data_IF_973725900992
#
_entry.id   IF_973725900992
#
_cell.length_a   1.000
_cell.length_b   1.000
_cell.length_c   1.000
_cell.angle_alpha   90.00
_cell.angle_beta   90.00
_cell.angle_gamma   90.00
#
_symmetry.space_group_name_H-M   'P 1'
#
loop_
_entity.id
_entity.type
_entity.pdbx_description
1 polymer ?
#
# COMPACT_ATOMS: atom_id res chain seq x y z
N UNK A 1 5.75 52.48 3.00
CA UNK A 1 6.12 50.58 2.76
C UNK A 1 5.34 50.00 3.51
N UNK A 2 4.04 49.62 3.76
CA UNK A 2 3.92 48.40 4.75
C UNK A 2 5.08 47.08 4.71
N UNK A 3 5.25 46.88 5.68
CA UNK A 3 6.34 45.74 5.77
C UNK A 3 5.27 44.32 5.90
N UNK A 4 3.71 44.64 5.95
CA UNK A 4 2.71 43.89 5.98
C UNK A 4 1.85 43.03 4.63
N UNK A 5 2.70 43.68 3.75
CA UNK A 5 2.34 43.46 2.50
C UNK A 5 2.99 42.09 1.36
N UNK A 6 3.88 42.19 2.16
CA UNK A 6 4.42 40.26 1.59
C UNK A 6 4.97 39.00 2.29
N UNK A 7 4.14 38.69 3.27
CA UNK A 7 3.77 37.48 3.84
C UNK A 7 3.29 36.80 2.61
N UNK A 8 3.76 35.98 2.04
CA UNK A 8 2.24 35.40 0.69
C UNK A 8 2.62 33.48 1.73
N UNK A 9 1.27 33.49 2.87
CA UNK A 9 0.93 32.44 3.27
C UNK A 9 1.20 31.41 2.64
N UNK A 10 1.64 30.46 2.86
CA UNK A 10 1.57 29.20 2.05
C UNK A 10 0.32 28.49 2.33
N UNK A 11 -0.18 27.64 1.47
CA UNK A 11 -2.22 26.94 1.42
C UNK A 11 -2.05 26.23 2.60
N UNK A 12 -1.23 25.67 3.57
CA UNK A 12 -1.70 25.18 4.48
C UNK A 12 -1.83 26.15 5.38
N UNK A 13 -0.76 27.36 5.80
CA UNK A 13 -1.51 28.38 6.60
C UNK A 13 -2.55 29.06 6.45
N UNK A 14 -2.96 29.31 5.43
CA UNK A 14 -4.53 29.78 5.11
C UNK A 14 -5.44 28.57 5.20
N UNK A 15 -5.38 27.53 5.23
CA UNK A 15 -5.98 26.54 5.83
C UNK A 15 -5.70 26.87 7.02
N UNK A 16 -4.88 26.87 7.84
CA UNK A 16 -4.96 26.89 9.27
C UNK A 16 -5.66 28.04 10.08
N UNK A 17 -5.32 29.26 9.32
CA UNK A 17 -5.97 30.97 9.58
C UNK A 17 -7.47 30.87 9.67
N UNK A 18 -7.79 30.16 8.53
CA UNK A 18 -9.32 30.22 7.90
C UNK A 18 -9.94 29.07 9.12
N UNK A 19 -9.41 27.87 9.50
CA UNK A 19 -9.76 27.30 10.94
C UNK A 19 -9.94 27.85 12.00
N UNK A 20 -8.82 28.54 12.63
CA UNK A 20 -8.52 29.55 13.95
C UNK A 20 -9.99 30.58 13.57
N UNK A 21 -9.92 30.99 12.29
CA UNK A 21 -11.17 32.35 12.31
C UNK A 21 -12.60 31.55 12.40
N UNK A 22 -12.81 30.48 11.67
CA UNK A 22 -13.92 29.75 12.05
C UNK A 22 -14.40 29.34 13.80
N UNK A 23 -13.42 29.46 14.10
CA UNK A 23 -13.71 28.91 15.76
C UNK A 23 -13.84 30.16 16.87
N UNK A 24 -13.69 31.43 15.81
CA UNK A 24 -13.67 32.56 16.52
C UNK A 24 -15.24 32.89 15.64
N UNK A 25 -15.52 33.02 14.85
CA UNK A 25 -16.87 33.55 14.22
C UNK A 25 -18.15 32.55 15.52
N UNK A 26 -17.98 31.12 15.12
CA UNK A 26 -18.56 29.94 15.72
C UNK A 26 -18.87 30.83 17.42
N UNK A 27 -18.11 31.25 18.16
CA UNK A 27 -18.11 31.86 19.31
C UNK A 27 -18.70 33.38 19.16
N UNK A 28 -18.45 33.94 18.66
CA UNK A 28 -18.58 35.78 18.60
C UNK A 28 -20.02 35.78 17.75
N UNK A 29 -20.56 35.08 16.90
CA UNK A 29 -21.41 35.38 16.07
C UNK A 29 -22.43 34.28 15.62
N UNK A 30 -22.24 33.12 16.24
CA UNK A 30 -23.07 32.21 16.05
C UNK A 30 -23.24 31.01 15.02
N UNK A 31 -23.71 30.22 15.21
CA UNK A 31 -23.59 29.07 14.22
C UNK A 31 -24.11 29.41 12.33
N UNK A 32 -25.18 30.25 12.32
CA UNK A 32 -25.60 31.09 11.09
C UNK A 32 -24.52 31.21 10.37
N UNK A 33 -23.64 32.56 11.13
CA UNK A 33 -22.22 32.83 10.73
C UNK A 33 -21.02 32.18 10.48
N UNK A 34 -21.08 30.71 11.05
CA UNK A 34 -19.97 29.86 10.82
C UNK A 34 -20.27 29.27 9.53
N UNK A 35 -21.88 28.76 9.55
CA UNK A 35 -21.79 27.81 8.15
C UNK A 35 -21.95 28.89 7.54
N UNK A 36 -22.22 30.21 7.24
CA UNK A 36 -22.21 31.17 6.24
C UNK A 36 -20.57 31.15 5.25
N UNK A 37 -19.78 31.30 6.34
CA UNK A 37 -18.00 31.42 6.24
C UNK A 37 -17.62 29.97 5.89
N UNK A 38 -18.35 28.74 6.52
CA UNK A 38 -17.77 27.34 5.89
C UNK A 38 -18.19 27.38 4.45
N UNK A 39 -19.55 27.75 3.89
CA UNK A 39 -19.48 27.88 2.95
C UNK A 39 -19.00 28.47 1.66
N UNK A 40 -18.42 29.79 1.95
CA UNK A 40 -17.69 30.72 1.49
C UNK A 40 -16.11 29.73 1.27
N UNK A 41 -15.89 29.05 1.79
CA UNK A 41 -13.58 28.76 1.98
C UNK A 41 -14.14 27.05 1.61
N UNK A 42 -15.15 26.39 1.34
CA UNK A 42 -15.03 24.91 1.17
C UNK A 42 -13.93 24.42 0.48
N UNK A 43 -13.12 25.07 -0.39
CA UNK A 43 -12.20 24.54 -1.12
C UNK A 43 -11.27 24.27 0.57
N UNK A 44 -11.30 24.20 1.36
CA UNK A 44 -10.43 24.15 2.28
C UNK A 44 -11.16 22.91 2.61
N UNK A 45 -9.97 21.75 2.78
CA UNK A 45 -10.35 20.11 2.82
C UNK A 45 -10.96 19.88 4.56
N UNK A 46 -10.76 20.87 5.48
CA UNK A 46 -11.22 20.72 6.94
C UNK A 46 -12.73 20.86 6.96
N UNK A 47 -13.37 22.01 6.64
CA UNK A 47 -14.63 22.37 5.93
C UNK A 47 -15.43 21.39 5.05
N UNK A 48 -14.65 20.88 3.87
CA UNK A 48 -15.39 19.92 3.17
C UNK A 48 -15.79 18.83 3.52
N UNK A 49 -14.59 18.09 4.82
CA UNK A 49 -14.90 16.79 5.40
C UNK A 49 -16.05 17.39 6.31
N UNK A 50 -16.05 18.33 7.19
CA UNK A 50 -17.41 18.79 8.28
C UNK A 50 -18.43 18.66 7.61
N UNK A 51 -18.75 19.05 5.88
CA UNK A 51 -20.38 19.53 5.90
C UNK A 51 -20.55 17.90 5.07
N UNK A 52 -19.59 16.98 4.54
CA UNK A 52 -19.88 16.12 3.80
C UNK A 52 -20.39 14.88 5.01
N UNK A 53 -19.52 15.04 6.18
CA UNK A 53 -20.15 14.84 7.26
C UNK A 53 -21.73 14.88 8.02
N UNK A 54 -21.65 16.07 8.18
CA UNK A 54 -22.79 16.80 8.29
C UNK A 54 -24.53 16.06 7.30
N UNK A 55 -23.69 16.41 5.75
CA UNK A 55 -25.00 15.37 4.97
C UNK A 55 -25.17 14.57 5.17
N UNK A 56 -24.06 13.25 5.24
CA UNK A 56 -24.24 12.06 5.73
C UNK A 56 -25.45 11.45 7.20
N UNK A 57 -24.66 12.65 7.73
CA UNK A 57 -25.73 12.53 9.16
C UNK A 57 -27.50 12.89 8.78
N UNK A 58 -27.66 13.72 7.92
CA UNK A 58 -28.60 14.50 7.39
C UNK A 58 -29.17 13.58 6.57
N UNK A 59 -28.60 12.31 5.85
CA UNK A 59 -28.72 11.69 4.67
C UNK A 59 -29.51 12.27 3.49
N UNK A 60 -28.76 13.15 3.31
CA UNK A 60 -28.24 14.53 2.29
C UNK A 60 -27.65 13.71 1.11
N UNK A 61 -27.55 12.51 0.64
CA UNK A 61 -26.41 12.08 0.33
C UNK A 61 -25.98 12.83 -1.38
N UNK A 62 -26.55 13.04 -1.49
CA UNK A 62 -26.71 14.07 -2.85
C UNK A 62 -25.33 14.95 -2.92
N UNK A 63 -25.85 15.84 -1.86
CA UNK A 63 -24.99 17.08 -1.50
C UNK A 63 -23.70 16.24 -1.17
N UNK A 64 -23.46 15.15 -0.09
CA UNK A 64 -22.34 14.93 0.19
C UNK A 64 -21.55 14.10 -1.00
N UNK A 65 -22.19 14.00 -1.65
CA UNK A 65 -21.33 12.80 -2.98
C UNK A 65 -21.07 14.02 -3.93
N UNK A 66 -21.86 15.19 -3.93
CA UNK A 66 -21.53 16.51 -5.33
C UNK A 66 -20.37 17.56 -4.12
N UNK A 67 -20.03 17.58 -2.91
CA UNK A 67 -18.92 17.81 -2.12
C UNK A 67 -17.77 17.14 -2.47
N UNK A 68 -17.86 15.71 -1.78
CA UNK A 68 -17.15 14.81 -2.78
C UNK A 68 -16.22 14.73 -4.14
N UNK A 69 -17.02 14.73 -4.76
CA UNK A 69 -16.82 14.75 -5.96
C UNK A 69 -16.32 16.29 -6.67
N UNK A 70 -16.58 17.09 -5.90
CA UNK A 70 -15.77 18.64 -6.62
C UNK A 70 -14.49 18.29 -5.91
N UNK A 71 -14.26 17.64 -4.86
CA UNK A 71 -12.99 17.84 -3.66
C UNK A 71 -12.28 17.39 -4.36
N UNK A 72 -12.48 15.88 -5.32
CA UNK A 72 -11.47 15.13 -6.53
C UNK A 72 -11.04 16.36 -7.56
N UNK A 73 -12.13 16.80 -7.80
CA UNK A 73 -11.84 18.03 -9.74
C UNK A 73 -10.59 18.57 -8.76
N UNK A 74 -11.16 18.85 -7.96
CA UNK A 74 -10.06 20.34 -7.51
C UNK A 74 -8.66 19.47 -6.85
N UNK A 75 -8.76 18.63 -6.16
CA UNK A 75 -7.13 18.31 -5.85
C UNK A 75 -6.82 17.17 -6.63
N UNK A 76 -7.06 16.60 -7.79
CA UNK A 76 -6.84 15.36 -8.06
C UNK A 76 -5.39 15.02 -8.79
N UNK A 77 -5.28 16.48 -9.78
CA UNK A 77 -3.86 16.75 -10.26
C UNK A 77 -2.83 17.36 -9.26
N UNK A 78 -2.98 17.86 -8.52
CA UNK A 78 -2.03 18.59 -7.32
C UNK A 78 -1.74 18.09 -5.95
N UNK A 79 -3.01 17.32 -5.37
CA UNK A 79 -2.98 16.58 -4.51
C UNK A 79 -3.86 15.18 -4.05
N UNK A 80 -2.67 14.79 -5.03
CA UNK A 80 -3.23 13.00 -5.05
C UNK A 80 -3.84 12.34 -3.58
N UNK A 81 -2.95 12.54 -2.89
CA UNK A 81 -3.45 12.19 -0.92
C UNK A 81 -4.50 12.55 -0.92
N UNK A 82 -5.54 13.89 -1.01
CA UNK A 82 -6.74 14.62 -0.82
C UNK A 82 -7.71 13.70 -1.95
N UNK A 83 -7.64 13.77 -2.82
CA UNK A 83 -8.02 12.92 -4.00
C UNK A 83 -8.42 11.71 -3.69
N UNK A 84 -7.87 10.84 -3.08
CA UNK A 84 -7.64 9.44 -2.78
C UNK A 84 -9.08 9.30 -1.36
N UNK A 85 -8.46 10.90 -0.66
CA UNK A 85 -9.76 10.84 0.59
C UNK A 85 -11.05 11.10 -0.16
N UNK A 86 -11.22 11.79 -0.92
CA UNK A 86 -12.44 11.92 -1.08
C UNK A 86 -12.99 10.81 -2.18
N UNK A 87 -12.59 10.06 -2.66
CA UNK A 87 -12.48 8.69 -3.03
C UNK A 87 -13.31 7.96 -1.72
N UNK A 88 -12.84 8.12 -0.75
CA UNK A 88 -13.07 7.19 0.77
C UNK A 88 -14.33 7.56 0.96
N UNK A 89 -14.46 9.15 1.15
CA UNK A 89 -15.81 9.44 1.45
C UNK A 89 -16.86 8.96 0.13
N UNK A 90 -16.49 9.24 -0.77
CA UNK A 90 -17.82 8.50 -1.40
C UNK A 90 -18.15 7.16 -1.48
N UNK A 91 -16.71 6.01 -1.22
CA UNK A 91 -16.81 5.14 -0.48
C UNK A 91 -18.08 4.76 0.77
N UNK A 92 -17.67 5.59 1.38
CA UNK A 92 -18.55 5.82 2.77
C UNK A 92 -19.98 6.17 2.88
N UNK A 93 -20.78 7.10 1.64
CA UNK A 93 -21.81 7.39 1.19
C UNK A 93 -22.32 6.04 0.68
N UNK A 94 -21.74 5.71 -0.38
CA UNK A 94 -22.31 4.51 -0.72
C UNK A 94 -22.31 3.34 0.15
N UNK A 95 -21.60 3.09 1.17
CA UNK A 95 -22.35 2.21 2.07
C UNK A 95 -23.00 2.44 3.01
N UNK A 96 -23.27 4.33 3.28
CA UNK A 96 -24.49 4.35 4.18
C UNK A 96 -25.40 4.66 3.23
N UNK A 97 -25.52 4.31 1.65
CA UNK A 97 -26.80 4.27 0.94
C UNK A 97 -27.37 2.83 0.82
N UNK A 98 -25.82 1.83 0.92
CA UNK A 98 -26.41 0.20 0.65
C UNK A 98 -26.16 0.10 -0.81
N UNK A 99 -25.63 1.09 -1.65
CA UNK A 99 -25.35 1.02 -3.17
C UNK A 99 -24.34 0.02 -3.17
N UNK A 100 -24.71 -1.46 -3.45
CA UNK A 100 -23.71 -2.22 -4.23
C UNK A 100 -22.76 -1.88 -5.43
N UNK A 101 -22.92 -1.24 -5.76
CA UNK A 101 -22.83 -1.12 -7.44
C UNK A 101 -21.62 0.49 -6.86
N UNK A 102 -22.02 0.56 -6.64
CA UNK A 102 -20.98 2.21 -5.85
C UNK A 102 -20.04 1.33 -4.71
N UNK A 103 -20.34 0.96 -4.19
CA UNK A 103 -19.60 0.11 -3.23
C UNK A 103 -18.14 -0.40 -4.13
N UNK A 104 -18.82 -1.56 -4.94
CA UNK A 104 -17.88 -1.96 -5.39
C UNK A 104 -16.81 -1.30 -6.62
N UNK A 105 -17.54 -0.08 -7.24
CA UNK A 105 -16.79 0.64 -7.80
C UNK A 105 -15.76 1.58 -7.25
N UNK A 106 -16.14 2.10 -6.07
CA UNK A 106 -15.34 2.79 -5.35
C UNK A 106 -14.37 2.27 -4.38
N UNK A 107 -14.45 0.89 -3.95
CA UNK A 107 -13.07 0.23 -3.52
C UNK A 107 -12.48 -0.55 -4.34
N UNK A 108 -12.79 -0.91 -5.21
CA UNK A 108 -12.00 -1.14 -6.56
C UNK A 108 -11.17 -0.38 -6.69
N UNK A 109 -11.57 0.73 -7.21
CA UNK A 109 -10.82 2.11 -7.50
C UNK A 109 -9.53 2.17 -6.21
N UNK A 110 -10.17 1.96 -4.84
CA UNK A 110 -9.64 2.58 -3.41
C UNK A 110 -8.22 1.20 -3.91
N UNK A 111 -8.67 0.50 -3.91
CA UNK A 111 -7.89 -1.16 -3.38
C UNK A 111 -6.72 -1.01 -4.92
N UNK A 112 -6.91 -0.48 -6.02
CA UNK A 112 -5.89 -0.43 -7.34
C UNK A 112 -4.94 0.84 -7.17
N UNK A 113 -5.78 2.01 -6.24
CA UNK A 113 -5.14 3.04 -6.63
C UNK A 113 -4.35 3.76 -5.25
N UNK A 114 -4.61 3.23 -4.25
CA UNK A 114 -4.26 3.43 -2.68
C UNK A 114 -3.17 2.69 -1.88
N UNK A 115 -2.29 3.36 -1.79
CA UNK A 115 -1.03 2.66 -1.05
C UNK A 115 -1.26 3.17 0.10
N UNK A 116 -1.86 3.65 1.49
CA UNK A 116 -2.06 3.95 2.63
C UNK A 116 -3.33 2.81 2.66
N UNK A 117 -3.22 1.96 3.06
CA UNK A 117 -3.88 1.03 3.46
C UNK A 117 -4.95 0.65 4.18
N UNK A 118 -4.92 1.95 5.07
CA UNK A 118 -5.80 1.97 5.92
C UNK A 118 -7.17 1.58 6.28
N UNK A 119 -7.66 0.97 5.33
CA UNK A 119 -8.76 -0.12 5.29
C UNK A 119 -8.92 -1.36 4.01
N UNK A 120 -9.12 -2.71 4.91
CA UNK A 120 -9.11 -3.46 4.21
C UNK A 120 -10.24 -3.63 2.17
N UNK A 121 -9.79 -2.72 1.94
CA UNK A 121 -10.93 -2.34 0.45
C UNK A 121 -11.27 -4.07 -0.29
N UNK A 122 -10.07 -5.09 -0.05
CA UNK A 122 -10.44 -5.94 -0.73
C UNK A 122 -11.65 -6.82 0.15
N UNK A 123 -11.61 -7.40 1.50
CA UNK A 123 -12.59 -7.40 2.48
C UNK A 123 -13.72 -7.17 1.71
N UNK A 124 -13.57 -5.76 2.03
CA UNK A 124 -14.93 -4.89 1.36
C UNK A 124 -15.75 -5.21 -0.27
N UNK A 125 -14.76 -5.45 -0.94
CA UNK A 125 -15.14 -5.86 -2.41
C UNK A 125 -15.62 -7.64 -2.23
N UNK A 126 -15.12 -8.26 -1.66
CA UNK A 126 -15.44 -9.40 -1.05
C UNK A 126 -16.97 -9.92 -0.32
N UNK A 127 -17.08 -9.19 0.35
CA UNK A 127 -18.54 -8.78 0.96
C UNK A 127 -19.20 -8.38 0.43
N UNK A 128 -19.67 -7.52 -0.94
CA UNK A 128 -20.34 -6.96 -1.86
C UNK A 128 -19.98 -7.53 -3.37
N UNK A 129 -19.42 -8.19 -3.60
CA UNK A 129 -19.13 -8.83 -4.88
C UNK A 129 -19.66 -10.36 -4.80
N UNK A 130 -21.07 -10.89 -5.65
CA UNK A 130 -21.99 -12.42 -5.49
C UNK A 130 -20.62 -13.48 -5.88
N UNK A 131 -20.84 -14.48 -4.99
CA UNK A 131 -19.73 -15.21 -5.10
C UNK A 131 -19.24 -16.45 -6.17
N UNK A 132 -20.56 -16.26 -6.92
CA UNK A 132 -20.47 -16.95 -8.00
C UNK A 132 -19.87 -16.14 -9.15
N UNK A 133 -19.54 -14.57 -8.98
CA UNK A 133 -18.52 -13.89 -9.75
C UNK A 133 -17.32 -13.71 -9.05
N UNK A 134 -16.90 -14.26 -8.34
CA UNK A 134 -15.76 -13.27 -7.41
C UNK A 134 -14.46 -14.02 -8.30
N UNK A 135 -14.19 -15.09 -8.74
CA UNK A 135 -13.07 -15.76 -9.24
C UNK A 135 -13.38 -14.29 -10.51
N UNK A 136 -13.88 -14.57 -11.32
CA UNK A 136 -14.16 -13.68 -12.97
C UNK A 136 -13.36 -12.53 -12.07
N UNK A 137 -14.18 -11.73 -10.92
CA UNK A 137 -13.62 -10.22 -11.05
C UNK A 137 -12.64 -10.77 -10.10
N UNK A 138 -11.98 -11.17 -9.19
CA UNK A 138 -10.26 -10.85 -8.86
C UNK A 138 -9.52 -11.24 -10.21
N UNK A 139 -9.63 -12.22 -11.26
CA UNK A 139 -8.59 -11.82 -12.36
C UNK A 139 -9.38 -10.79 -13.43
N UNK A 140 -10.25 -10.19 -12.78
CA UNK A 140 -10.14 -8.66 -13.36
C UNK A 140 -9.41 -7.39 -12.80
N UNK A 141 -9.37 -7.77 -11.93
CA UNK A 141 -8.60 -6.57 -10.89
C UNK A 141 -7.09 -6.80 -11.27
N UNK A 142 -6.62 -8.24 -10.86
CA UNK A 142 -5.18 -8.68 -11.32
C UNK A 142 -4.45 -7.38 -12.36
N UNK A 143 -5.89 -7.77 -13.94
CA UNK A 143 -5.59 -7.80 -15.38
C UNK A 143 -5.64 -6.13 -14.88
N UNK A 144 -6.34 -5.26 -14.52
CA UNK A 144 -6.32 -3.56 -14.31
C UNK A 144 -4.77 -3.48 -13.46
N UNK A 145 -4.59 -4.31 -12.27
CA UNK A 145 -3.52 -3.64 -11.68
C UNK A 145 -2.29 -3.60 -12.49
N UNK A 146 -2.07 -5.04 -13.47
CA UNK A 146 -0.93 -5.12 -14.16
C UNK A 146 -0.73 -3.81 -15.24
N UNK A 147 -2.20 -3.37 -15.53
CA UNK A 147 -1.97 -2.33 -16.63
C UNK A 147 -1.78 -0.70 -15.94
N UNK A 148 -1.44 -0.71 -14.48
CA UNK A 148 -1.04 0.60 -13.54
C UNK A 148 0.59 0.45 -13.69
N UNK A 149 1.46 -0.54 -14.36
CA UNK A 149 2.76 -0.37 -14.90
C UNK A 149 3.50 0.11 -13.32
N UNK A 150 3.35 -0.45 -11.96
CA UNK A 150 3.63 0.50 -11.28
C UNK A 150 4.37 -0.67 -9.97
N UNK A 151 5.82 -0.30 -9.86
CA UNK A 151 6.75 -0.76 -9.02
C UNK A 151 5.92 -1.67 -7.51
N UNK A 152 4.38 -1.17 -7.04
CA UNK A 152 4.28 -1.66 -6.12
C UNK A 152 3.02 -2.68 -6.60
N UNK A 153 3.26 -3.31 -7.89
CA UNK A 153 1.51 -4.03 -8.52
C UNK A 153 2.28 -5.53 -7.61
N UNK A 154 3.76 -5.97 -7.59
CA UNK A 154 3.98 -7.06 -7.27
C UNK A 154 3.37 -7.33 -5.79
N UNK A 155 3.44 -6.72 -4.56
CA UNK A 155 3.18 -6.24 -3.24
C UNK A 155 1.52 -6.67 -3.36
N UNK A 156 0.76 -5.67 -4.69
CA UNK A 156 -0.76 -5.64 -4.54
C UNK A 156 -1.64 -7.13 -4.84
N UNK A 157 -0.58 -7.86 -5.86
CA UNK A 157 -0.94 -8.96 -6.43
C UNK A 157 -0.58 -10.33 -5.13
N UNK A 158 0.51 -9.83 -4.83
CA UNK A 158 0.97 -11.02 -3.80
C UNK A 158 -0.33 -11.04 -2.63
N UNK A 159 -0.33 -10.27 -2.15
CA UNK A 159 -1.63 -9.83 -1.18
C UNK A 159 -2.74 -10.36 -1.53
N UNK A 160 -3.44 -10.47 -3.04
CA UNK A 160 -4.73 -11.26 -3.54
C UNK A 160 -4.12 -12.84 -3.45
N UNK A 161 -3.00 -12.93 -4.10
CA UNK A 161 -3.46 -14.44 -3.88
C UNK A 161 -2.49 -15.09 -2.22
N UNK A 162 -2.33 -14.27 -1.64
CA UNK A 162 -2.54 -14.55 -0.02
C UNK A 162 -3.84 -14.90 0.49
N UNK A 163 -4.69 -13.47 -0.17
CA UNK A 163 -6.19 -13.97 0.80
C UNK A 163 -6.73 -14.62 -0.14
N UNK A 164 -6.79 -15.31 -1.60
CA UNK A 164 -7.27 -16.44 -2.52
C UNK A 164 -6.68 -17.84 -2.07
N UNK A 165 -5.26 -17.51 -1.04
CA UNK A 165 -4.37 -18.84 -0.99
C UNK A 165 -4.40 -19.73 -1.93
N UNK A 166 -3.22 -19.06 -3.60
CA UNK A 166 -3.40 -19.25 -4.15
C UNK A 166 -2.08 -19.08 -4.46
N UNK A 167 -1.06 -20.34 -3.89
CA UNK A 167 0.06 -20.62 -3.40
C UNK A 167 0.88 -20.82 -4.61
N UNK A 168 0.50 -21.67 -5.46
CA UNK A 168 1.14 -21.50 -7.02
C UNK A 168 1.36 -21.05 -7.76
N UNK A 169 0.85 -19.45 -7.40
CA UNK A 169 0.65 -18.53 -8.17
C UNK A 169 1.45 -17.62 -7.58
N UNK A 170 1.40 -17.59 -5.93
CA UNK A 170 2.00 -16.69 -5.32
C UNK A 170 3.65 -16.97 -5.47
N UNK A 171 4.30 -18.47 -5.58
CA UNK A 171 5.50 -18.91 -5.83
C UNK A 171 5.76 -18.74 -7.17
N UNK A 172 5.12 -18.59 -8.53
CA UNK A 172 5.32 -18.03 -9.55
C UNK A 172 5.66 -16.56 -9.69
N UNK A 173 4.86 -16.23 -8.69
CA UNK A 173 5.12 -14.55 -8.52
C UNK A 173 6.50 -14.43 -8.16
N UNK A 174 7.18 -14.88 -7.08
CA UNK A 174 8.34 -15.09 -6.51
C UNK A 174 9.42 -15.00 -7.90
N UNK A 175 8.92 -16.21 -8.37
CA UNK A 175 10.28 -16.70 -9.29
C UNK A 175 10.23 -15.46 -10.49
N UNK A 176 9.48 -14.84 -11.15
CA UNK A 176 9.21 -13.67 -11.91
C UNK A 176 10.16 -12.41 -11.57
N UNK A 177 10.76 -12.87 -10.25
CA UNK A 177 11.44 -11.32 -9.45
C UNK A 177 11.68 -11.75 -8.17
N UNK A 178 12.73 -12.42 -8.38
CA UNK A 178 13.20 -13.00 -6.63
C UNK A 178 14.52 -11.99 -6.62
N UNK A 179 14.28 -11.81 -5.41
CA UNK A 179 15.48 -11.22 -4.60
C UNK A 179 15.38 -11.84 -2.96
N UNK A 180 16.62 -11.83 -1.91
CA UNK A 180 16.23 -12.93 -0.64
C UNK A 180 15.67 -12.00 0.55
N UNK A 181 15.29 -11.06 -0.01
CA UNK A 181 14.52 -9.65 0.89
C UNK A 181 13.01 -10.61 0.34
N UNK A 182 12.37 -10.44 -0.57
CA UNK A 182 11.12 -10.41 -1.35
C UNK A 182 10.84 -12.24 -1.11
N UNK A 183 11.57 -13.25 -1.06
CA UNK A 183 11.65 -14.30 -0.50
C UNK A 183 11.28 -14.93 0.82
N UNK A 184 12.24 -14.12 1.86
CA UNK A 184 12.35 -13.97 2.99
C UNK A 184 10.21 -13.04 3.70
N UNK A 185 9.74 -12.34 2.89
CA UNK A 185 8.72 -11.81 3.19
C UNK A 185 7.62 -12.53 2.99
N UNK A 186 7.76 -13.49 1.95
CA UNK A 186 6.45 -14.23 1.49
C UNK A 186 6.48 -15.87 1.81
N UNK A 187 8.20 -16.17 2.22
CA UNK A 187 8.35 -17.28 2.92
C UNK A 187 7.31 -18.51 3.84
N UNK A 188 7.02 -17.48 5.07
CA UNK A 188 5.67 -18.04 6.04
C UNK A 188 4.34 -18.91 5.45
N UNK A 189 4.28 -18.22 3.80
CA UNK A 189 2.85 -18.49 3.43
C UNK A 189 3.13 -19.82 2.70
N UNK A 190 4.21 -20.01 2.12
CA UNK A 190 5.45 -20.94 1.13
C UNK A 190 5.21 -22.22 1.75
N UNK A 191 6.23 -21.92 2.57
CA UNK A 191 7.11 -22.99 3.28
C UNK A 191 6.54 -24.41 4.31
N UNK A 192 5.19 -24.34 4.33
CA UNK A 192 4.84 -25.65 4.56
C UNK A 192 4.82 -26.43 3.43
N UNK A 193 4.32 -26.12 2.08
CA UNK A 193 4.33 -27.12 0.63
C UNK A 193 5.36 -26.85 0.05
N UNK A 194 5.63 -25.65 -0.23
CA UNK A 194 6.82 -25.44 -1.34
C UNK A 194 8.11 -25.43 -0.64
N UNK A 195 8.62 -25.42 0.41
CA UNK A 195 10.55 -25.79 0.85
C UNK A 195 11.10 -25.67 0.04
N UNK A 196 11.07 -27.27 -0.48
CA UNK A 196 12.32 -27.35 -1.68
C UNK A 196 12.32 -25.93 -2.76
N UNK A 197 11.14 -25.90 -3.05
CA UNK A 197 11.30 -25.01 -3.84
C UNK A 197 11.77 -23.73 -3.66
N UNK A 198 11.73 -22.86 -2.56
CA UNK A 198 12.22 -21.66 -1.55
C UNK A 198 13.49 -22.17 -1.75
N UNK A 199 14.28 -22.90 -0.74
CA UNK A 199 15.57 -23.44 -0.82
C UNK A 199 16.42 -22.95 -2.20
N UNK A 200 15.66 -23.85 -3.39
CA UNK A 200 16.02 -23.41 -4.65
C UNK A 200 16.46 -21.71 -5.20
N UNK A 201 15.43 -21.18 -4.68
CA UNK A 201 15.33 -19.70 -5.13
C UNK A 201 16.40 -19.05 -4.38
N UNK A 202 16.57 -19.36 -2.61
CA UNK A 202 17.11 -18.56 -2.10
C UNK A 202 18.96 -19.18 -2.30
N UNK A 203 19.31 -20.38 -3.15
CA UNK A 203 20.36 -20.70 -3.36
C UNK A 203 20.71 -19.96 -4.58
N UNK A 204 20.12 -19.47 -5.87
CA UNK A 204 20.62 -18.75 -6.52
C UNK A 204 20.42 -17.12 -6.43
N UNK A 205 19.45 -17.15 -5.64
CA UNK A 205 19.76 -15.34 -5.00
C UNK A 205 20.83 -15.21 -3.98
N UNK A 206 21.17 -16.47 -3.14
CA UNK A 206 22.56 -16.01 -2.28
C UNK A 206 24.22 -16.21 -2.97
N UNK A 207 23.70 -16.79 -4.36
CA UNK A 207 25.17 -16.98 -4.98
C UNK A 207 25.03 -15.91 -6.06
N UNK A 208 24.11 -14.83 -6.84
CA UNK A 208 23.68 -13.59 -7.15
C UNK A 208 24.15 -12.91 -6.01
N UNK A 209 23.54 -12.65 -5.35
CA UNK A 209 24.21 -11.70 -3.91
C UNK A 209 25.66 -11.48 -3.76
N UNK A 210 26.27 -12.51 -3.75
CA UNK A 210 27.44 -12.65 -3.72
C UNK A 210 28.44 -11.87 -4.82
N UNK A 211 28.31 -12.13 -5.70
CA UNK A 211 29.08 -11.72 -6.72
C UNK A 211 28.67 -9.78 -7.21
N UNK A 212 27.86 -9.40 -6.59
CA UNK A 212 27.75 -7.98 -6.37
C UNK A 212 28.38 -7.52 -5.56
N UNK A 213 28.45 -8.10 -3.98
CA UNK A 213 28.55 -7.66 -2.40
C UNK A 213 29.76 -8.12 -1.90
N UNK A 214 30.58 -7.13 -1.26
CA UNK A 214 31.87 -7.51 -1.12
C UNK A 214 31.93 -6.33 0.35
N UNK A 215 32.48 -7.15 1.41
CA UNK A 215 32.49 -6.96 3.46
C UNK A 215 31.64 -7.71 4.10
N UNK A 216 32.16 -7.80 5.25
CA UNK A 216 31.66 -8.60 6.63
C UNK A 216 30.11 -8.20 6.32
N UNK A 217 29.62 -6.97 6.49
CA UNK A 217 28.04 -7.61 6.55
C UNK A 217 27.56 -8.18 5.75
N UNK A 218 27.96 -7.94 4.19
CA UNK A 218 27.26 -8.84 3.48
C UNK A 218 27.29 -10.55 3.64
N UNK A 219 28.42 -10.81 4.18
CA UNK A 219 28.71 -12.22 4.40
C UNK A 219 27.89 -12.81 5.59
N UNK A 220 27.68 -11.67 6.35
CA UNK A 220 26.58 -12.33 7.75
C UNK A 220 25.35 -12.43 6.82
N UNK A 221 25.02 -11.62 5.90
CA UNK A 221 23.47 -11.62 5.65
C UNK A 221 23.36 -12.80 4.68
N UNK A 222 24.52 -13.41 3.62
CA UNK A 222 24.51 -14.81 3.17
C UNK A 222 24.51 -15.92 4.06
N UNK A 223 25.39 -15.44 5.08
CA UNK A 223 24.97 -16.83 6.23
C UNK A 223 23.65 -17.11 6.65
N UNK A 224 23.02 -15.45 7.24
CA UNK A 224 21.61 -15.37 7.69
C UNK A 224 20.67 -16.00 6.62
N UNK A 225 21.17 -16.47 5.51
CA UNK A 225 19.72 -16.79 4.30
C UNK A 225 20.76 -18.39 4.47
N UNK A 226 21.66 -19.04 4.38
CA UNK A 226 21.77 -20.27 4.25
C UNK A 226 21.40 -21.14 6.05
N UNK A 227 21.51 -20.34 6.88
CA UNK A 227 20.62 -21.15 7.94
C UNK A 227 19.66 -20.99 8.08
N UNK A 228 18.61 -20.25 6.85
CA UNK A 228 17.54 -20.22 6.67
C UNK A 228 16.75 -21.24 5.68
N UNK A 229 17.65 -21.66 4.73
CA UNK A 229 17.76 -22.91 3.67
C UNK A 229 17.86 -24.27 4.80
N UNK A 230 18.93 -24.27 5.74
CA UNK A 230 18.69 -25.31 6.49
C UNK A 230 17.69 -25.94 7.19
N UNK A 231 16.65 -24.65 7.92
CA UNK A 231 15.79 -24.46 8.67
C UNK A 231 14.86 -24.96 7.49
N UNK A 232 14.47 -24.25 6.42
CA UNK A 232 13.92 -25.35 5.45
C UNK A 232 13.78 -26.57 5.10
N UNK A 233 14.80 -27.06 5.64
CA UNK A 233 15.29 -28.67 5.34
C UNK A 233 16.08 -28.85 3.94
N UNK A 234 16.66 -27.89 3.36
CA UNK A 234 17.35 -27.63 2.27
C UNK A 234 19.22 -27.57 2.77
N UNK A 235 19.47 -28.52 3.94
CA UNK A 235 20.95 -28.67 4.73
C UNK A 235 21.96 -28.70 3.62
N UNK A 236 21.67 -30.11 2.55
CA UNK A 236 22.81 -30.67 1.45
C UNK A 236 23.24 -29.22 0.56
N UNK A 237 21.94 -28.51 0.26
CA UNK A 237 22.09 -27.73 -0.47
C UNK A 237 22.58 -26.23 -0.13
N UNK A 238 22.73 -25.73 1.10
CA UNK A 238 23.13 -25.34 1.42
C UNK A 238 24.56 -25.69 1.57
N UNK A 239 24.91 -26.46 2.20
CA UNK A 239 26.43 -26.91 2.10
C UNK A 239 27.08 -27.07 1.03
N UNK A 240 26.41 -27.81 0.05
CA UNK A 240 26.75 -27.25 -1.40
C UNK A 240 27.39 -25.90 -2.03
N UNK A 241 26.27 -24.76 -1.89
CA UNK A 241 26.67 -23.35 -1.64
C UNK A 241 27.75 -22.77 -0.99
N UNK A 242 27.83 -23.25 0.38
CA UNK A 242 29.12 -22.81 1.20
C UNK A 242 30.32 -23.78 0.14
N UNK A 243 30.09 -24.87 -0.19
CA UNK A 243 31.28 -25.27 -0.63
C UNK A 243 31.62 -24.19 -2.03
N UNK A 244 30.69 -23.86 -2.82
CA UNK A 244 30.60 -23.25 -4.03
C UNK A 244 31.35 -21.39 -3.75
N UNK A 245 30.71 -21.08 -2.79
CA UNK A 245 31.42 -19.77 -2.02
C UNK A 245 33.00 -19.98 -1.93
N UNK A 246 33.41 -20.96 -0.78
CA UNK A 246 34.82 -21.36 -0.46
C UNK A 246 35.86 -21.34 -2.11
N UNK A 247 35.17 -22.30 -2.98
CA UNK A 247 36.24 -22.20 -4.13
C UNK A 247 36.16 -21.15 -4.69
N UNK A 248 35.11 -19.99 -5.21
CA UNK A 248 35.04 -19.14 -5.67
C UNK A 248 35.62 -18.22 -5.42
N UNK A 249 35.71 -18.37 -3.83
CA UNK A 249 36.30 -16.77 -2.85
C UNK A 249 37.60 -17.12 -2.10
N UNK A 250 38.30 -17.83 -2.12
CA UNK A 250 39.02 -18.20 -1.22
C UNK A 250 39.89 -17.47 -0.58
N UNK A 251 40.25 -15.97 -1.19
CA UNK A 251 40.68 -14.80 -0.70
C UNK A 251 39.95 -13.98 0.01
N UNK A 252 39.13 -14.09 0.69
CA UNK A 252 38.23 -13.77 1.29
C UNK A 252 37.99 -13.87 2.77
N UNK A 253 38.72 -13.50 3.15
CA UNK A 253 38.84 -14.36 5.07
C UNK A 253 38.11 -14.30 5.61
N UNK A 254 37.21 -12.81 5.59
CA UNK A 254 35.79 -12.68 6.38
C UNK A 254 35.24 -13.43 6.17
N UNK A 255 34.55 -13.58 4.70
CA UNK A 255 34.33 -14.59 4.40
C UNK A 255 33.77 -16.26 4.92
N UNK A 256 35.18 -16.23 4.78
CA UNK A 256 35.23 -17.86 5.66
C UNK A 256 35.07 -18.01 6.94
N UNK A 257 35.79 -17.14 7.76
CA UNK A 257 35.19 -16.77 9.13
C UNK A 257 33.74 -16.87 9.31
N UNK A 258 32.95 -16.49 8.42
CA UNK A 258 31.61 -16.08 8.67
C UNK A 258 30.44 -17.58 7.97
N UNK A 259 30.76 -17.99 6.99
CA UNK A 259 30.74 -19.75 6.75
C UNK A 259 31.18 -20.54 8.10
N UNK A 260 31.97 -20.55 8.13
CA UNK A 260 32.34 -21.24 9.34
C UNK A 260 31.17 -21.45 10.61
N UNK A 261 30.56 -20.38 11.23
CA UNK A 261 29.19 -20.55 11.58
C UNK A 261 28.21 -20.81 11.40
N UNK A 262 28.46 -21.14 10.09
CA UNK A 262 26.76 -21.26 9.50
C UNK A 262 26.73 -23.39 9.60
#
# INVERSE_FOLDING_TARGET
TNLLDTITLSEYEKQEAQTIKLNIIKKTQGETAANKFIAQHISNPNFRREVISKFIHLKDFEKAQSLAKDGIKQDEKNKPGLATEWYNWLLKIAMAQKDNEKIITYARLLFIHNFNNQQDYYQILKNNVPSERWSDFVEEIIRDILKTNRWQNFDLIAKIFINEKWWDRLLLLLQQSPSLRTIENYEKHLSKDYSPKLVELYATQVLEYMQDNVGRNYYQTVCRYLRRMIKLGGRETAEKIILILRTKYPQRKALMDELNKV
#
